data_IF_143352663932
#
_entry.id   IF_143352663932
#
_cell.length_a   1.000
_cell.length_b   1.000
_cell.length_c   1.000
_cell.angle_alpha   90.00
_cell.angle_beta   90.00
_cell.angle_gamma   90.00
#
_symmetry.space_group_name_H-M   'P 1'
#
loop_
_entity.id
_entity.type
_entity.pdbx_description
1 polymer ?
#
# COMPACT_ATOMS: atom_id res chain seq x y z
N UNK A 1 32.05 -9.02 -35.47
CA UNK A 1 31.59 -9.64 -33.95
C UNK A 1 30.96 -8.93 -33.40
N UNK A 2 29.11 -9.37 -33.49
CA UNK A 2 28.07 -8.27 -32.63
C UNK A 2 27.96 -8.75 -31.49
N UNK A 3 28.41 -7.82 -30.50
CA UNK A 3 28.01 -8.18 -28.74
C UNK A 3 26.82 -8.20 -28.81
N UNK A 4 25.91 -8.57 -28.61
CA UNK A 4 24.44 -8.60 -28.52
C UNK A 4 24.47 -7.89 -26.69
N UNK A 5 23.65 -6.52 -26.96
CA UNK A 5 23.56 -6.13 -25.70
C UNK A 5 22.50 -7.20 -24.45
N UNK A 6 22.99 -7.11 -23.91
CA UNK A 6 22.15 -7.68 -22.37
C UNK A 6 21.48 -7.08 -21.84
N UNK A 7 19.85 -6.90 -22.18
CA UNK A 7 18.98 -6.27 -21.33
C UNK A 7 18.71 -7.11 -20.24
N UNK A 8 18.62 -6.28 -19.17
CA UNK A 8 18.22 -6.34 -17.97
C UNK A 8 16.89 -6.84 -17.70
N UNK A 9 16.70 -7.80 -17.91
CA UNK A 9 15.60 -8.41 -17.91
C UNK A 9 14.97 -8.98 -16.06
N UNK A 10 13.93 -7.79 -15.88
CA UNK A 10 13.25 -7.67 -14.27
C UNK A 10 12.74 -9.42 -13.98
N UNK A 11 13.39 -10.07 -12.87
CA UNK A 11 12.93 -11.12 -12.94
C UNK A 11 11.12 -11.42 -12.60
N UNK A 12 10.87 -12.10 -13.44
CA UNK A 12 9.03 -12.35 -13.62
C UNK A 12 8.49 -13.07 -12.40
N UNK A 13 9.49 -13.89 -11.90
CA UNK A 13 9.21 -14.90 -10.82
C UNK A 13 9.26 -14.09 -9.50
N UNK A 14 7.84 -14.16 -8.98
CA UNK A 14 7.35 -13.66 -7.66
C UNK A 14 7.96 -14.01 -6.72
N UNK A 15 8.94 -13.06 -5.77
CA UNK A 15 9.91 -14.14 -4.48
C UNK A 15 8.60 -13.61 -3.28
N UNK A 16 8.65 -14.81 -2.69
CA UNK A 16 7.69 -14.77 -1.21
C UNK A 16 8.42 -14.09 -0.57
N UNK A 17 7.35 -13.49 0.15
CA UNK A 17 8.46 -13.02 1.23
C UNK A 17 8.43 -13.65 2.58
N UNK A 18 9.60 -13.93 2.85
CA UNK A 18 9.65 -14.73 4.07
C UNK A 18 9.92 -13.76 5.63
N UNK A 19 9.40 -14.32 6.57
CA UNK A 19 9.17 -13.40 7.96
C UNK A 19 9.55 -14.98 8.80
N UNK A 20 11.02 -14.81 9.59
CA UNK A 20 11.58 -15.51 10.24
C UNK A 20 11.18 -15.83 11.70
N UNK A 21 10.75 -17.02 11.95
CA UNK A 21 9.75 -17.19 13.64
C UNK A 21 11.25 -17.17 14.21
N UNK A 22 11.48 -16.28 15.09
CA UNK A 22 13.15 -16.08 15.75
C UNK A 22 12.25 -15.57 17.29
N UNK A 23 13.37 -16.21 18.30
CA UNK A 23 13.32 -16.21 20.13
C UNK A 23 13.29 -15.24 20.45
N UNK A 24 13.13 -13.47 20.45
CA UNK A 24 13.63 -12.97 21.11
C UNK A 24 12.31 -12.31 20.97
N UNK A 25 11.15 -12.37 21.87
CA UNK A 25 9.73 -11.79 22.63
C UNK A 25 8.94 -11.42 21.44
N UNK A 26 8.86 -10.65 20.18
CA UNK A 26 7.99 -10.60 19.20
C UNK A 26 7.26 -11.91 18.73
N UNK A 27 5.91 -12.24 18.70
CA UNK A 27 5.43 -13.14 18.84
C UNK A 27 4.42 -12.88 17.72
N UNK A 28 4.83 -11.80 16.45
CA UNK A 28 4.40 -11.72 15.18
C UNK A 28 4.34 -12.77 14.61
N UNK A 29 3.93 -14.12 14.54
CA UNK A 29 3.15 -14.77 13.58
C UNK A 29 2.06 -14.74 12.73
N UNK A 30 2.79 -14.27 11.43
CA UNK A 30 1.70 -14.21 10.32
C UNK A 30 1.07 -15.16 9.87
N UNK A 31 -0.37 -15.66 10.19
CA UNK A 31 -1.84 -16.25 10.33
C UNK A 31 -3.28 -15.74 10.41
N UNK A 32 -4.02 -16.57 9.56
CA UNK A 32 -4.11 -17.76 8.25
C UNK A 32 -4.28 -16.40 7.39
N UNK A 33 -4.41 -17.02 6.00
CA UNK A 33 -4.59 -16.56 4.88
C UNK A 33 -6.11 -16.82 4.51
N UNK A 34 -6.74 -16.32 4.56
CA UNK A 34 -8.58 -17.14 4.19
C UNK A 34 -8.77 -16.30 2.58
N UNK A 35 -9.40 -16.98 2.01
CA UNK A 35 -9.77 -16.22 0.42
C UNK A 35 -10.83 -16.18 0.77
N UNK A 36 -11.59 -14.52 0.28
CA UNK A 36 -12.86 -14.18 0.13
C UNK A 36 -13.36 -14.24 -1.04
N UNK A 37 -14.55 -14.29 -0.82
CA UNK A 37 -15.40 -14.86 -2.27
C UNK A 37 -16.44 -13.39 -1.90
N UNK A 38 -16.38 -12.26 -2.47
CA UNK A 38 -17.10 -11.33 -2.43
C UNK A 38 -16.76 -10.66 -1.42
N UNK A 39 -17.13 -10.06 -0.51
CA UNK A 39 -16.73 -9.62 1.00
C UNK A 39 -16.93 -10.50 2.20
N UNK A 40 -17.18 -11.51 1.82
CA UNK A 40 -17.10 -12.50 3.37
C UNK A 40 -16.04 -13.67 2.95
N UNK A 41 -15.40 -13.87 4.49
CA UNK A 41 -14.15 -14.48 4.48
C UNK A 41 -14.26 -15.62 4.81
N UNK A 42 -13.68 -16.34 4.08
CA UNK A 42 -13.77 -18.36 4.07
C UNK A 42 -13.11 -18.44 5.39
N UNK A 43 -13.31 -18.12 7.01
CA UNK A 43 -12.26 -18.43 7.77
C UNK A 43 -12.11 -20.10 7.83
N UNK A 44 -12.88 -20.71 7.73
CA UNK A 44 -12.69 -22.47 7.28
C UNK A 44 -11.58 -22.94 6.73
N UNK A 45 -11.22 -21.97 5.27
CA UNK A 45 -10.10 -22.57 4.46
C UNK A 45 -8.61 -21.51 4.83
N UNK A 46 -8.88 -20.91 6.25
CA UNK A 46 -7.51 -20.14 6.27
C UNK A 46 -6.18 -21.58 7.22
N UNK A 47 -5.21 -21.19 6.49
CA UNK A 47 -4.53 -21.81 7.13
C UNK A 47 -2.58 -20.91 7.39
N UNK A 48 -2.43 -21.12 8.55
CA UNK A 48 -1.22 -20.68 8.90
C UNK A 48 -0.02 -20.58 8.32
N UNK A 49 0.85 -19.34 7.81
CA UNK A 49 1.58 -19.59 7.29
C UNK A 49 2.91 -17.96 6.88
N UNK A 50 4.00 -18.59 7.06
CA UNK A 50 4.54 -17.21 7.67
C UNK A 50 5.56 -16.88 6.03
N UNK A 51 5.08 -17.12 5.07
CA UNK A 51 5.10 -16.40 3.65
C UNK A 51 4.21 -16.49 2.87
N UNK A 52 4.46 -14.84 2.52
CA UNK A 52 3.08 -14.58 1.90
C UNK A 52 3.27 -13.94 0.26
N UNK A 53 2.86 -13.75 -0.32
CA UNK A 53 2.57 -13.20 -1.52
C UNK A 53 2.28 -11.69 -1.70
N UNK A 54 2.98 -10.79 -2.06
CA UNK A 54 2.33 -8.97 -1.88
C UNK A 54 1.53 -8.96 -3.06
N UNK A 55 1.22 -8.01 -2.76
CA UNK A 55 0.24 -7.59 -3.98
C UNK A 55 1.08 -7.12 -5.13
N UNK A 56 1.18 -6.58 -6.12
CA UNK A 56 1.73 -6.40 -7.08
C UNK A 56 1.33 -4.89 -7.61
N UNK A 57 2.00 -4.17 -7.81
CA UNK A 57 1.68 -2.71 -8.12
C UNK A 57 1.88 -2.38 -9.29
N UNK A 58 1.77 -1.61 -10.29
CA UNK A 58 2.84 -1.18 -11.45
C UNK A 58 1.45 -0.29 -12.03
N UNK A 59 1.67 1.17 -11.49
CA UNK A 59 1.13 2.43 -11.73
C UNK A 59 1.76 2.63 -12.97
N UNK A 60 0.50 2.86 -14.37
CA UNK A 60 0.96 3.29 -15.71
C UNK A 60 0.30 4.87 -15.64
N UNK A 61 0.67 6.07 -16.51
CA UNK A 61 0.61 6.88 -16.73
C UNK A 61 1.07 7.19 -18.15
N UNK A 62 -0.10 8.32 -18.82
CA UNK A 62 0.39 8.44 -19.97
C UNK A 62 0.48 9.82 -20.39
N UNK A 63 1.82 10.09 -21.15
CA UNK A 63 2.85 10.69 -21.27
C UNK A 63 1.61 11.76 -22.59
N UNK A 64 1.11 12.78 -22.90
CA UNK A 64 0.37 13.31 -23.66
C UNK A 64 1.30 15.00 -23.50
N UNK A 65 1.97 15.41 -24.20
CA UNK A 65 2.41 16.87 -24.50
C UNK A 65 1.36 17.57 -24.74
N UNK A 66 0.31 17.72 -24.83
CA UNK A 66 -1.02 18.65 -25.02
C UNK A 66 -1.24 18.66 -24.01
N UNK A 67 -0.99 18.25 -22.86
CA UNK A 67 -1.43 18.41 -21.32
C UNK A 67 -1.14 20.08 -21.18
N UNK A 68 -1.87 20.59 -20.55
CA UNK A 68 -1.33 21.96 -19.77
C UNK A 68 -0.52 21.47 -18.44
N UNK A 69 0.51 22.12 -18.49
CA UNK A 69 1.39 22.00 -17.29
C UNK A 69 1.52 23.57 -16.39
N UNK A 70 1.22 23.05 -14.82
CA UNK A 70 1.43 23.74 -14.19
C UNK A 70 2.80 24.03 -13.62
N UNK A 71 3.42 25.71 -13.83
CA UNK A 71 4.67 25.65 -13.42
C UNK A 71 4.89 26.03 -11.89
N UNK A 72 6.43 25.39 -11.73
CA UNK A 72 6.76 25.78 -10.79
C UNK A 72 7.38 27.04 -9.90
N UNK A 73 7.39 27.44 -8.82
CA UNK A 73 7.65 28.59 -8.50
C UNK A 73 9.02 28.65 -8.51
N UNK A 74 9.63 30.15 -9.67
CA UNK A 74 11.00 30.55 -9.81
C UNK A 74 11.74 29.12 -11.20
N UNK A 75 10.81 28.96 -11.73
CA UNK A 75 10.73 28.14 -13.03
C UNK A 75 10.43 29.45 -14.09
N UNK A 76 11.89 29.25 -15.45
CA UNK A 76 12.10 30.37 -16.27
C UNK A 76 10.55 30.00 -16.74
N UNK A 77 9.63 31.11 -17.35
CA UNK A 77 8.09 30.74 -18.37
C UNK A 77 8.82 30.92 -19.61
N UNK A 78 10.25 31.22 -20.37
CA UNK A 78 10.52 31.26 -21.62
C UNK A 78 10.66 29.25 -21.59
N UNK A 79 11.50 28.47 -20.79
CA UNK A 79 11.75 26.97 -20.80
C UNK A 79 10.95 26.17 -21.28
N UNK A 80 9.58 26.82 -20.99
CA UNK A 80 8.11 25.70 -20.91
C UNK A 80 7.30 25.94 -22.72
N UNK A 81 8.04 26.97 -22.95
CA UNK A 81 8.04 26.88 -24.31
C UNK A 81 8.79 25.71 -25.72
N UNK A 82 9.68 25.23 -24.92
CA UNK A 82 10.19 23.94 -25.48
C UNK A 82 9.47 22.71 -25.52
N UNK A 83 9.28 22.07 -26.61
CA UNK A 83 8.35 20.59 -26.68
C UNK A 83 9.22 19.67 -25.65
N UNK A 84 10.46 20.04 -26.13
CA UNK A 84 11.59 18.59 -25.11
C UNK A 84 11.90 18.81 -23.45
N UNK A 85 11.80 20.37 -22.97
CA UNK A 85 11.60 20.48 -21.96
C UNK A 85 10.27 20.11 -21.08
N UNK A 86 9.07 20.64 -21.74
CA UNK A 86 8.01 20.27 -21.36
C UNK A 86 7.81 18.89 -21.26
N UNK A 87 8.15 17.59 -22.11
CA UNK A 87 8.03 15.92 -21.97
C UNK A 87 8.87 15.77 -20.60
N UNK A 88 9.99 16.14 -20.34
CA UNK A 88 10.67 15.81 -19.35
C UNK A 88 9.62 16.30 -17.76
N UNK A 89 9.22 17.75 -18.22
CA UNK A 89 8.41 17.97 -17.09
C UNK A 89 7.24 16.74 -16.50
N UNK A 90 6.35 16.43 -18.03
CA UNK A 90 5.32 15.59 -17.83
C UNK A 90 5.84 14.23 -17.18
N UNK A 91 7.13 13.63 -17.68
CA UNK A 91 7.95 12.70 -17.15
C UNK A 91 7.87 12.17 -15.42
N UNK A 92 8.45 13.62 -15.43
CA UNK A 92 8.78 13.76 -13.92
C UNK A 92 7.91 13.52 -13.05
N UNK A 93 7.02 14.45 -13.55
CA UNK A 93 5.51 14.57 -12.36
C UNK A 93 5.03 13.28 -12.61
N UNK A 94 4.64 12.66 -13.38
CA UNK A 94 4.46 11.04 -13.81
C UNK A 94 4.62 9.90 -13.06
N UNK A 95 6.32 10.30 -13.07
CA UNK A 95 7.20 9.34 -12.03
C UNK A 95 6.99 9.72 -10.44
N UNK A 96 7.08 11.41 -10.27
CA UNK A 96 7.07 11.59 -8.82
C UNK A 96 4.86 10.74 -8.25
N UNK A 97 4.06 11.23 -8.88
CA UNK A 97 2.28 10.59 -9.01
C UNK A 97 2.58 9.12 -8.32
N UNK A 98 3.27 8.25 -9.46
CA UNK A 98 3.67 6.85 -9.22
C UNK A 98 4.22 6.15 -7.97
N UNK A 99 5.07 7.32 -7.93
CA UNK A 99 6.36 7.25 -6.42
C UNK A 99 5.10 6.98 -5.12
N UNK A 100 4.44 8.54 -5.46
CA UNK A 100 3.13 9.04 -4.18
C UNK A 100 1.91 7.96 -3.99
N UNK A 101 1.55 6.90 -5.66
CA UNK A 101 0.61 6.47 -4.83
C UNK A 101 1.03 4.95 -4.93
N UNK A 102 2.26 4.23 -4.62
CA UNK A 102 3.38 3.24 -4.17
C UNK A 102 2.98 3.27 -2.76
N UNK A 103 3.64 4.65 -2.24
CA UNK A 103 3.96 5.15 -0.54
C UNK A 103 2.25 5.18 0.20
N UNK A 104 1.13 5.70 -0.85
CA UNK A 104 0.04 5.92 -0.06
C UNK A 104 -0.43 4.44 0.18
N UNK A 105 -0.36 3.31 -0.90
CA UNK A 105 -0.70 1.90 -0.94
C UNK A 105 -0.06 1.37 0.59
N UNK A 106 1.33 1.53 0.64
CA UNK A 106 1.75 1.30 2.06
C UNK A 106 1.48 1.46 3.01
N UNK A 107 1.24 3.08 3.42
CA UNK A 107 0.63 3.80 4.49
C UNK A 107 -0.48 2.90 4.63
N UNK A 108 -1.78 3.07 3.39
CA UNK A 108 -2.58 2.28 3.66
C UNK A 108 -2.66 0.75 4.31
N UNK A 109 -1.44 0.09 3.89
CA UNK A 109 -1.45 -1.39 4.36
C UNK A 109 -1.08 -0.85 5.95
N UNK A 110 -0.39 0.06 6.76
CA UNK A 110 0.12 -0.40 7.84
C UNK A 110 -0.52 0.54 8.40
N UNK A 111 -1.22 1.57 8.14
CA UNK A 111 -2.27 1.75 9.14
C UNK A 111 -3.73 0.77 9.67
N UNK A 112 -4.05 0.02 7.94
CA UNK A 112 -4.65 -0.72 8.40
C UNK A 112 -4.31 -2.18 9.97
N UNK A 113 -2.77 -2.80 9.25
CA UNK A 113 -2.40 -3.21 10.05
C UNK A 113 -2.23 -3.01 11.66
N UNK A 114 -2.16 -1.71 11.73
CA UNK A 114 -1.73 -1.21 13.18
C UNK A 114 -3.29 -1.38 14.21
N UNK A 115 -4.39 -0.38 13.36
CA UNK A 115 -5.79 -0.03 13.96
C UNK A 115 -6.40 -1.08 14.24
N UNK A 116 -6.26 -2.46 13.01
CA UNK A 116 -7.64 -3.05 12.86
C UNK A 116 -6.75 -4.52 13.34
N UNK A 117 -5.31 -4.83 12.58
CA UNK A 117 -4.82 -6.17 13.14
C UNK A 117 -4.83 -6.98 11.25
N UNK A 118 -5.30 -5.91 10.81
CA UNK A 118 -6.26 -6.86 9.29
C UNK A 118 -5.74 -6.52 8.10
N UNK A 119 -4.90 -6.96 7.51
CA UNK A 119 -4.89 -6.62 5.84
C UNK A 119 -5.76 -7.28 4.90
N UNK A 120 -6.44 -6.63 3.85
CA UNK A 120 -6.79 -7.32 2.60
C UNK A 120 -5.97 -7.02 1.69
N UNK A 121 -5.54 -8.04 1.46
CA UNK A 121 -4.62 -7.92 0.07
C UNK A 121 -5.02 -8.14 -1.27
N UNK A 122 -4.96 -7.61 -2.09
CA UNK A 122 -5.48 -7.19 -3.42
C UNK A 122 -4.24 -7.13 -4.90
N UNK A 123 -4.47 -7.77 -5.85
CA UNK A 123 -3.55 -7.54 -7.07
C UNK A 123 -3.62 -8.46 -8.44
N UNK A 124 -3.38 -7.93 -9.18
CA UNK A 124 -3.07 -8.19 -10.43
C UNK A 124 -2.73 -9.88 -10.57
N UNK A 125 -3.39 -10.56 -10.72
CA UNK A 125 -2.78 -12.22 -10.63
C UNK A 125 -3.05 -13.08 -9.32
N UNK A 126 -3.53 -12.11 -7.95
CA UNK A 126 -3.98 -12.74 -6.84
C UNK A 126 -5.30 -12.76 -6.79
N UNK A 127 -5.85 -13.82 -6.15
CA UNK A 127 -7.38 -13.83 -5.94
C UNK A 127 -7.47 -12.94 -3.99
N UNK A 128 -8.36 -11.94 -3.75
CA UNK A 128 -8.28 -11.19 -3.31
C UNK A 128 -8.24 -12.12 -1.74
N UNK A 129 -7.35 -11.80 -0.27
CA UNK A 129 -7.12 -12.31 0.87
C UNK A 129 -6.92 -11.57 1.83
N UNK A 130 -7.50 -12.17 3.00
CA UNK A 130 -7.09 -11.39 4.24
C UNK A 130 -5.81 -12.34 4.82
N UNK A 131 -5.25 -11.34 5.33
CA UNK A 131 -3.88 -11.09 6.49
C UNK A 131 -4.44 -10.68 7.66
N UNK A 132 -4.21 -11.60 8.76
CA UNK A 132 -4.79 -11.20 10.08
C UNK A 132 -3.31 -11.22 11.13
N UNK A 133 -2.89 -10.29 11.43
CA UNK A 133 -1.76 -10.11 12.19
C UNK A 133 -1.93 -10.28 13.41
N UNK A 134 -3.41 -10.75 14.04
CA UNK A 134 -3.59 -10.75 15.27
C UNK A 134 -3.24 -10.34 16.31
N UNK A 135 -3.60 -8.84 16.53
CA UNK A 135 -3.75 -7.68 17.11
C UNK A 135 -4.70 -8.25 18.47
N UNK A 136 -4.56 -8.28 19.74
CA UNK A 136 -4.96 -8.60 20.76
C UNK A 136 -5.95 -7.71 20.82
N UNK A 137 -7.38 -8.02 20.87
CA UNK A 137 -8.49 -7.53 21.05
C UNK A 137 -8.87 -6.44 21.93
N UNK A 138 -8.21 -6.35 23.23
CA UNK A 138 -8.02 -5.67 24.39
C UNK A 138 -7.01 -3.92 23.80
N UNK A 139 -6.32 -4.09 22.82
CA UNK A 139 -5.84 -2.90 22.25
C UNK A 139 -7.18 -2.36 21.04
N UNK A 140 -7.67 -2.83 20.44
CA UNK A 140 -8.88 -2.21 20.33
C UNK A 140 -10.36 -1.58 20.53
N UNK A 141 -10.03 -0.34 21.22
CA UNK A 141 -10.59 0.37 22.35
C UNK A 141 -11.80 0.76 21.37
N UNK A 142 -13.34 0.32 21.93
CA UNK A 142 -14.19 1.40 21.80
C UNK A 142 -14.93 1.76 22.65
N UNK A 143 -15.35 2.82 22.04
CA UNK A 143 -16.28 3.71 23.10
C UNK A 143 -17.31 3.34 23.25
N UNK A 144 -18.06 2.54 24.87
CA UNK A 144 -18.80 1.65 25.41
C UNK A 144 -19.95 2.79 25.37
N UNK A 145 -21.21 2.57 25.58
CA UNK A 145 -22.62 3.24 25.60
C UNK A 145 -22.38 3.88 27.16
N UNK A 146 -22.24 5.15 27.32
CA UNK A 146 -22.25 6.07 28.74
C UNK A 146 -21.03 6.36 28.87
N UNK A 147 -20.12 6.12 27.85
CA UNK A 147 -18.92 6.97 27.90
C UNK A 147 -18.26 7.21 26.72
N UNK A 148 -19.50 7.63 25.26
CA UNK A 148 -19.46 8.44 24.69
C UNK A 148 -18.98 9.38 24.83
N UNK A 149 -18.04 10.19 24.32
CA UNK A 149 -17.92 11.89 24.48
C UNK A 149 -18.85 12.48 23.87
N UNK A 150 -20.23 11.67 23.12
CA UNK A 150 -21.00 12.51 22.55
C UNK A 150 -22.19 12.94 23.34
N UNK A 151 -22.16 11.75 24.35
CA UNK A 151 -23.08 11.83 25.60
C UNK A 151 -22.77 12.66 26.77
N UNK A 152 -21.29 13.16 27.07
CA UNK A 152 -20.69 14.05 27.74
C UNK A 152 -20.78 15.39 28.02
N UNK A 153 -20.95 15.91 29.05
CA UNK A 153 -21.35 17.56 29.38
C UNK A 153 -20.09 18.05 29.24
N UNK A 154 -20.35 18.57 28.53
CA UNK A 154 -18.69 19.92 27.24
C UNK A 154 -18.02 19.94 28.67
N UNK A 155 -18.27 20.60 29.62
CA UNK A 155 -17.71 21.65 30.85
C UNK A 155 -17.82 21.05 31.88
N UNK A 156 -17.58 19.54 31.89
CA UNK A 156 -17.70 18.87 33.09
C UNK A 156 -16.67 17.47 33.30
N UNK A 157 -16.60 17.27 31.58
CA UNK A 157 -16.01 15.85 31.62
C UNK A 157 -14.36 15.79 30.84
N UNK A 158 -13.62 15.29 31.45
CA UNK A 158 -11.88 14.97 31.00
C UNK A 158 -11.54 14.05 30.09
N UNK A 159 -11.61 14.34 29.19
CA UNK A 159 -11.12 13.09 28.32
C UNK A 159 -10.32 12.03 28.31
#
# INVERSE_FOLDING_TARGET
>A
MIQKSTWYRWPTTRKPLYWPNGTRGSRFTLKPRACMVGSRVQRDKGYDTATFTPGYLKPKNEIDPSKTIIRLPGEDPAALNSPSYRRIRLIHDALRRQAKSIKARVEWLAVNAITTGKNTIEGEGIERYELDWKLPAANIIFQAAGKKWSEQDRNNFDP
#
